data_IF_994623954988
#
_entry.id   IF_994623954988
#
_cell.length_a   1.000
_cell.length_b   1.000
_cell.length_c   1.000
_cell.angle_alpha   90.00
_cell.angle_beta   90.00
_cell.angle_gamma   90.00
#
_symmetry.space_group_name_H-M   'P 1'
#
loop_
_entity.id
_entity.type
_entity.pdbx_description
1 polymer ?
#
# COMPACT_ATOMS: atom_id res chain seq x y z
N UNK A 1 16.66 1.61 -10.62
CA UNK A 1 15.99 3.31 -10.90
C UNK A 1 14.31 3.35 -10.47
N UNK A 2 14.37 4.15 -9.24
CA UNK A 2 12.75 3.86 -8.34
C UNK A 2 12.11 4.91 -9.56
N UNK A 3 10.66 4.32 -10.29
CA UNK A 3 9.77 5.54 -11.25
C UNK A 3 9.91 6.39 -10.50
N UNK A 4 9.69 7.60 -11.17
CA UNK A 4 9.29 9.31 -10.96
C UNK A 4 7.71 8.81 -10.23
N UNK A 5 6.93 7.93 -10.43
CA UNK A 5 5.40 8.22 -10.38
C UNK A 5 5.52 6.96 -9.31
N UNK A 6 6.54 7.01 -8.75
CA UNK A 6 6.25 5.76 -7.00
C UNK A 6 6.02 6.26 -6.10
N UNK A 7 5.93 7.93 -6.19
CA UNK A 7 5.46 8.50 -4.85
C UNK A 7 3.79 8.59 -4.61
N UNK A 8 3.50 8.70 -6.38
CA UNK A 8 1.80 8.72 -6.38
C UNK A 8 1.19 7.61 -5.95
N UNK A 9 0.69 7.63 -4.72
CA UNK A 9 -0.12 6.45 -3.86
C UNK A 9 -1.42 6.27 -4.98
N UNK A 10 -2.20 6.58 -5.38
CA UNK A 10 -3.22 6.62 -5.86
C UNK A 10 -2.95 6.35 -7.51
N UNK A 11 -3.61 5.01 -7.97
CA UNK A 11 -3.64 4.32 -9.12
C UNK A 11 -3.94 4.98 -10.38
N UNK A 12 -5.29 5.73 -10.10
CA UNK A 12 -5.95 6.44 -11.19
C UNK A 12 -4.92 7.61 -11.87
N UNK A 13 -4.53 8.52 -10.30
CA UNK A 13 -3.79 9.51 -10.36
C UNK A 13 -2.15 9.38 -11.20
N UNK A 14 -1.78 8.42 -10.62
CA UNK A 14 -0.76 7.79 -11.44
C UNK A 14 -0.58 7.36 -12.96
N UNK A 15 -1.69 7.01 -13.13
CA UNK A 15 -1.97 6.30 -14.65
C UNK A 15 -2.36 7.81 -15.41
N UNK A 16 -2.64 8.53 -15.11
CA UNK A 16 -2.87 9.67 -15.65
C UNK A 16 -1.70 10.64 -15.84
N UNK A 17 -1.30 10.84 -14.98
CA UNK A 17 0.09 11.47 -14.71
C UNK A 17 1.33 10.79 -15.40
N UNK A 18 1.26 9.36 -15.97
CA UNK A 18 1.93 8.73 -16.84
C UNK A 18 1.62 9.23 -18.23
N UNK A 19 0.64 9.16 -18.54
CA UNK A 19 -0.29 9.47 -19.69
C UNK A 19 0.39 10.70 -20.26
N UNK A 20 -0.16 11.81 -19.57
CA UNK A 20 0.40 13.30 -19.46
C UNK A 20 2.01 13.69 -19.85
N UNK A 21 2.72 12.97 -19.16
CA UNK A 21 3.92 13.10 -19.08
C UNK A 21 4.71 11.95 -20.38
N UNK A 22 4.14 10.97 -20.51
CA UNK A 22 4.89 10.27 -21.37
C UNK A 22 4.06 10.44 -23.14
N UNK A 23 3.48 11.46 -22.97
CA UNK A 23 2.69 11.81 -23.97
C UNK A 23 1.77 10.36 -24.95
N UNK A 24 1.39 9.61 -24.15
CA UNK A 24 0.35 8.53 -24.40
C UNK A 24 -0.71 9.40 -24.56
N UNK A 25 -1.99 8.19 -25.52
CA UNK A 25 -3.22 9.08 -25.59
C UNK A 25 -3.96 9.32 -24.62
N UNK A 26 -4.70 9.90 -24.08
CA UNK A 26 -5.86 9.64 -23.19
C UNK A 26 -6.60 8.58 -22.88
N UNK A 27 -7.05 8.11 -24.19
CA UNK A 27 -7.91 6.37 -23.93
C UNK A 27 -7.12 5.18 -23.80
N UNK A 28 -5.26 5.66 -23.49
CA UNK A 28 -4.40 4.31 -23.49
C UNK A 28 -4.77 3.42 -22.32
N UNK A 29 -4.95 1.98 -23.18
CA UNK A 29 -5.24 1.23 -22.50
C UNK A 29 -4.06 -0.10 -22.82
N UNK A 30 -3.18 -0.61 -21.65
CA UNK A 30 -2.23 -1.44 -21.52
C UNK A 30 -2.50 -2.38 -22.28
N UNK A 31 -1.83 -2.99 -23.77
CA UNK A 31 -1.84 -4.66 -23.93
C UNK A 31 -1.79 -5.43 -22.77
N UNK A 32 -2.71 -6.79 -23.46
CA UNK A 32 -2.49 -7.64 -22.10
C UNK A 32 -1.04 -8.16 -21.93
N UNK A 33 -0.31 -8.05 -22.85
CA UNK A 33 1.05 -8.79 -22.71
C UNK A 33 1.76 -7.27 -21.79
N UNK A 34 1.69 -6.34 -21.78
CA UNK A 34 1.82 -4.90 -21.03
C UNK A 34 1.26 -5.11 -19.33
N UNK A 35 0.25 -5.56 -19.39
CA UNK A 35 -0.20 -5.98 -17.51
C UNK A 35 0.19 -7.45 -17.31
N UNK A 36 0.18 -8.11 -18.17
CA UNK A 36 1.15 -9.57 -17.60
C UNK A 36 2.50 -9.02 -16.96
N UNK A 37 3.26 -8.97 -17.80
CA UNK A 37 4.88 -8.23 -17.38
C UNK A 37 4.84 -7.24 -16.35
N UNK A 38 4.02 -6.67 -16.11
CA UNK A 38 3.53 -5.60 -14.40
C UNK A 38 3.55 -6.11 -13.96
N UNK A 39 2.09 -7.03 -13.60
CA UNK A 39 1.72 -7.92 -12.69
C UNK A 39 3.49 -9.11 -12.67
N UNK A 40 3.64 -9.60 -13.39
CA UNK A 40 5.14 -10.24 -13.10
C UNK A 40 6.20 -9.41 -12.51
N UNK A 41 6.13 -8.25 -12.55
CA UNK A 41 7.31 -7.43 -12.36
C UNK A 41 6.72 -7.04 -10.54
N UNK A 42 5.51 -6.25 -10.50
CA UNK A 42 4.72 -6.59 -8.70
C UNK A 42 5.07 -8.06 -8.34
N UNK A 43 4.65 -8.96 -8.81
CA UNK A 43 5.46 -10.19 -7.86
C UNK A 43 6.73 -10.09 -7.56
N UNK A 44 7.78 -9.85 -8.20
CA UNK A 44 8.96 -10.02 -8.44
C UNK A 44 9.83 -8.87 -7.32
N UNK A 45 8.84 -7.63 -7.17
CA UNK A 45 9.26 -6.57 -6.36
C UNK A 45 8.41 -6.58 -4.77
N UNK A 46 7.51 -7.35 -4.97
CA UNK A 46 6.89 -7.03 -3.73
C UNK A 46 7.49 -8.07 -2.69
N UNK A 47 7.87 -7.27 -1.67
CA UNK A 47 8.43 -7.98 -0.10
C UNK A 47 7.51 -8.47 0.21
N UNK A 48 7.78 -9.61 1.49
CA UNK A 48 7.09 -10.22 2.26
C UNK A 48 5.88 -8.92 3.37
N UNK A 49 6.71 -8.09 3.59
CA UNK A 49 6.96 -6.95 4.43
C UNK A 49 5.96 -5.96 3.61
N UNK A 50 6.04 -6.06 2.45
CA UNK A 50 4.93 -4.79 1.35
C UNK A 50 3.41 -6.10 1.70
N UNK A 51 3.37 -6.96 1.32
CA UNK A 51 2.28 -7.78 1.28
C UNK A 51 1.93 -7.58 3.10
N UNK A 52 2.22 -7.38 4.08
CA UNK A 52 1.77 -7.90 5.58
C UNK A 52 1.30 -6.14 5.49
N UNK A 53 2.02 -4.92 4.82
CA UNK A 53 1.22 -3.86 5.30
C UNK A 53 0.49 -3.47 4.95
N UNK A 54 0.02 -4.12 3.26
CA UNK A 54 -0.86 -4.29 2.68
C UNK A 54 -2.51 -4.92 2.96
N UNK A 55 -2.00 -6.15 3.97
CA UNK A 55 -3.10 -6.68 4.57
C UNK A 55 -3.41 -6.56 5.50
N UNK A 56 -2.68 -5.50 6.35
CA UNK A 56 -3.13 -4.68 7.72
C UNK A 56 -3.61 -3.32 7.16
N UNK A 57 -3.52 -2.95 6.15
CA UNK A 57 -4.02 -1.71 5.71
C UNK A 57 -5.65 -2.13 5.13
N UNK A 58 -5.85 -3.23 4.34
CA UNK A 58 -7.46 -3.58 4.26
C UNK A 58 -8.12 -4.28 5.91
N UNK A 59 -7.39 -4.65 6.70
CA UNK A 59 -7.86 -4.91 7.86
C UNK A 59 -8.51 -3.83 8.67
N UNK A 60 -7.40 -2.81 8.98
CA UNK A 60 -8.08 -1.73 9.44
C UNK A 60 -9.26 -0.77 8.94
N UNK A 61 -9.08 -0.59 7.76
CA UNK A 61 -9.89 -0.20 6.71
C UNK A 61 -11.53 -0.86 7.41
N UNK A 62 -11.22 -2.00 6.74
CA UNK A 62 -12.88 -3.40 7.34
C UNK A 62 -13.20 -3.11 9.00
N UNK A 63 -12.27 -3.03 9.54
CA UNK A 63 -12.63 -2.43 10.99
C UNK A 63 -13.12 -1.51 11.43
N UNK A 64 -12.36 -0.08 10.45
CA UNK A 64 -13.22 1.24 10.06
C UNK A 64 -15.02 1.39 9.62
N UNK A 65 -14.74 0.85 9.02
CA UNK A 65 -16.40 0.71 8.30
C UNK A 65 -17.40 -0.33 8.63
N UNK A 66 -16.95 -1.17 9.36
CA UNK A 66 -17.87 -1.98 10.59
C UNK A 66 -18.14 -1.00 11.98
N UNK A 67 -17.55 -0.56 12.72
CA UNK A 67 -17.21 0.59 13.65
C UNK A 67 -18.59 1.62 13.00
N UNK A 68 -18.05 2.42 11.69
CA UNK A 68 -19.10 3.49 11.68
C UNK A 68 -20.40 2.88 11.22
N UNK A 69 -20.77 1.27 10.63
CA UNK A 69 -21.78 1.08 10.45
C UNK A 69 -22.52 0.18 11.52
N UNK A 70 -22.22 -0.53 12.63
CA UNK A 70 -22.67 -0.83 13.52
C UNK A 70 -23.41 -0.34 14.49
N UNK A 71 -24.78 -0.80 14.60
CA UNK A 71 -25.84 -0.23 15.44
C UNK A 71 -26.12 -1.24 16.66
N UNK A 72 -25.72 -0.73 17.78
CA UNK A 72 -25.86 -2.02 19.06
C UNK A 72 -27.21 -1.75 19.79
N UNK A 73 -27.97 -1.16 18.59
CA UNK A 73 -29.61 -1.37 19.47
C UNK A 73 -30.10 -2.86 18.31
N UNK A 74 -29.66 -3.03 17.04
CA UNK A 74 -29.84 -3.92 16.12
C UNK A 74 -30.56 -4.74 16.53
N UNK A 75 -31.53 -5.62 16.27
CA UNK A 75 -32.20 -6.44 16.81
C UNK A 75 -32.15 -7.90 15.66
N UNK A 76 -32.21 -9.10 15.55
CA UNK A 76 -32.23 -9.89 14.62
C UNK A 76 -34.07 -10.35 14.95
N UNK A 77 -34.13 -11.44 13.36
CA UNK A 77 -35.63 -11.65 13.13
C UNK A 77 -36.35 -12.17 14.71
N UNK A 78 -35.81 -12.68 15.73
CA UNK A 78 -35.88 -13.03 16.70
C UNK A 78 -35.62 -12.22 17.87
N UNK A 79 -36.29 -10.86 17.57
CA UNK A 79 -35.49 -9.90 18.92
C UNK A 79 -34.40 -9.46 19.65
N UNK A 80 -33.10 -10.52 19.41
CA UNK A 80 -32.26 -10.44 19.65
C UNK A 80 -31.07 -9.50 19.74
N UNK A 81 -30.19 -8.60 19.94
CA UNK A 81 -29.15 -8.05 19.40
C UNK A 81 -28.44 -8.64 18.92
N UNK A 82 -28.38 -8.03 17.53
CA UNK A 82 -27.48 -8.69 16.27
C UNK A 82 -26.08 -8.52 16.63
N UNK A 83 -25.36 -7.80 17.42
CA UNK A 83 -24.36 -7.87 17.97
C UNK A 83 -24.24 -7.44 18.88
N UNK A 84 -22.61 -8.40 19.50
CA UNK A 84 -22.29 -8.07 21.13
C UNK A 84 -21.76 -7.03 21.10
N UNK A 85 -22.14 -6.22 22.24
CA UNK A 85 -21.58 -4.93 22.44
C UNK A 85 -20.02 -4.84 23.19
N UNK A 86 -19.87 -6.71 23.56
CA UNK A 86 -18.58 -6.60 23.92
C UNK A 86 -17.61 -6.65 23.54
N UNK A 87 -17.71 -7.60 22.25
CA UNK A 87 -17.10 -7.79 21.25
C UNK A 87 -16.50 -6.25 20.08
N UNK A 88 -17.84 -5.72 20.22
CA UNK A 88 -17.55 -4.10 19.55
C UNK A 88 -16.55 -3.05 20.11
N UNK A 89 -17.01 -3.02 21.50
CA UNK A 89 -16.17 -2.28 22.32
C UNK A 89 -14.42 -2.87 21.81
N UNK A 90 -14.45 -4.12 22.30
CA UNK A 90 -12.96 -4.85 22.38
C UNK A 90 -12.83 -4.58 20.76
N UNK A 91 -13.22 -4.79 19.67
CA UNK A 91 -13.00 -4.34 18.29
C UNK A 91 -12.46 -2.47 18.43
N UNK A 92 -13.63 -1.61 18.83
CA UNK A 92 -12.80 0.09 19.14
C UNK A 92 -11.44 0.02 19.86
N UNK A 93 -11.36 -0.47 20.99
CA UNK A 93 -10.31 -0.85 21.68
C UNK A 93 -9.18 -1.08 21.46
N UNK A 94 -9.75 -2.34 20.14
CA UNK A 94 -7.54 -2.54 19.62
C UNK A 94 -7.65 -2.07 18.43
N UNK A 95 -8.76 -1.19 18.01
CA UNK A 95 -8.25 -0.59 16.70
C UNK A 95 -7.04 0.51 16.41
N UNK A 96 -6.71 1.20 17.71
CA UNK A 96 -5.82 2.32 17.58
C UNK A 96 -4.28 1.65 17.61
N UNK A 97 -4.42 0.62 18.50
CA UNK A 97 -3.08 -0.55 18.70
C UNK A 97 -2.75 -0.64 16.88
N UNK A 98 -3.32 -1.12 16.31
CA UNK A 98 -3.40 -1.62 15.04
C UNK A 98 -3.21 -0.60 14.02
N UNK A 99 -3.75 0.26 14.07
CA UNK A 99 -3.22 1.83 13.41
C UNK A 99 -1.67 2.06 13.91
N UNK A 100 -1.34 1.66 15.34
CA UNK A 100 0.03 2.00 15.70
C UNK A 100 1.42 1.20 14.81
N UNK A 101 0.70 -0.35 14.96
CA UNK A 101 1.51 -1.16 14.58
C UNK A 101 1.61 -1.38 12.93
N UNK A 102 0.55 -0.79 12.03
CA UNK A 102 0.74 -0.18 11.06
C UNK A 102 1.35 1.00 10.26
N UNK A 103 1.54 2.26 10.82
CA UNK A 103 2.67 2.85 11.13
C UNK A 103 3.98 2.28 11.50
N UNK A 104 4.26 1.56 12.07
CA UNK A 104 5.56 1.06 12.23
C UNK A 104 5.93 0.08 11.24
N UNK A 105 4.85 -0.49 10.79
CA UNK A 105 5.12 -1.60 9.55
C UNK A 105 5.37 -0.81 8.37
N UNK A 106 4.92 0.22 8.01
CA UNK A 106 5.45 1.44 6.79
C UNK A 106 6.48 1.91 6.77
N UNK A 107 7.38 2.17 8.10
CA UNK A 107 8.70 2.65 8.51
C UNK A 107 9.30 1.50 8.11
N UNK A 108 9.33 0.42 8.40
CA UNK A 108 10.18 -0.99 8.33
C UNK A 108 10.09 -1.39 6.71
N UNK A 109 9.13 -1.13 6.27
CA UNK A 109 8.68 -0.83 4.48
C UNK A 109 9.97 0.03 3.70
N UNK A 110 9.33 1.15 4.44
CA UNK A 110 10.12 2.51 3.70
C UNK A 110 11.58 2.17 4.05
N UNK A 111 12.57 1.74 4.62
CA UNK A 111 13.59 1.55 4.82
C UNK A 111 13.61 0.08 4.20
N UNK A 112 13.16 -0.82 3.88
CA UNK A 112 13.85 -2.41 3.60
C UNK A 112 13.99 -1.38 1.30
N UNK A 113 12.84 -0.73 1.17
CA UNK A 113 13.17 -0.39 -0.44
C UNK A 113 13.78 0.75 -0.12
N UNK A 114 14.41 1.58 1.03
CA UNK A 114 15.68 2.75 0.69
C UNK A 114 17.07 1.73 0.44
N UNK A 115 17.09 0.34 1.41
CA UNK A 115 18.32 -0.75 1.20
C UNK A 115 18.42 -1.02 0.04
N UNK A 116 17.26 -1.44 -0.59
CA UNK A 116 17.23 -2.08 -2.35
C UNK A 116 17.53 -0.81 -3.20
N UNK A 117 17.18 -0.12 -2.91
CA UNK A 117 17.16 1.44 -3.96
C UNK A 117 19.15 1.99 -3.67
N UNK A 118 19.33 1.23 -2.47
CA UNK A 118 21.25 2.05 -2.54
C UNK A 118 21.47 0.66 -2.90
N UNK A 119 21.87 -0.86 -2.61
CA UNK A 119 22.16 -2.00 -2.86
C UNK A 119 21.80 -2.01 -4.51
N UNK A 120 21.65 -1.48 -5.56
CA UNK A 120 21.12 -1.25 -6.92
C UNK A 120 21.67 -0.32 -7.65
N UNK A 121 22.87 0.61 -7.15
CA UNK A 121 23.54 1.56 -7.38
C UNK A 121 23.33 3.08 -7.55
N UNK A 122 22.91 3.34 -6.30
CA UNK A 122 22.70 4.45 -5.85
C UNK A 122 23.73 5.51 -5.00
N UNK A 123 25.17 5.57 -5.59
CA UNK A 123 26.02 6.55 -5.23
C UNK A 123 27.77 5.83 -5.27
N UNK A 124 27.64 4.51 -6.37
CA UNK A 124 29.13 4.52 -5.98
C UNK A 124 29.87 5.07 -7.43
N UNK A 125 29.09 5.58 -8.70
CA UNK A 125 29.79 6.45 -9.79
C UNK A 125 30.14 7.43 -9.69
N UNK A 126 30.50 7.99 -8.79
CA UNK A 126 31.04 9.43 -8.72
C UNK A 126 32.52 9.68 -8.00
N UNK A 127 32.93 8.65 -7.45
CA UNK A 127 34.11 8.48 -6.97
C UNK A 127 35.09 7.80 -7.70
N UNK A 128 34.78 7.07 -9.15
CA UNK A 128 35.90 6.56 -10.05
C UNK A 128 36.26 7.63 -10.80
N UNK A 129 36.29 8.96 -11.22
CA UNK A 129 36.41 9.98 -12.19
C UNK A 129 37.58 11.17 -11.20
N UNK A 130 37.02 11.29 -9.54
CA UNK A 130 37.92 12.62 -9.53
C UNK A 130 39.49 11.91 -8.87
N UNK A 131 39.97 10.94 -9.11
CA UNK A 131 41.39 10.72 -8.87
C UNK A 131 42.15 10.42 -9.60
N UNK A 132 41.62 11.09 -11.26
CA UNK A 132 43.15 10.74 -12.36
C UNK A 132 43.17 12.63 -13.09
N UNK A 133 44.24 12.66 -11.92
CA UNK A 133 45.57 13.38 -12.35
C UNK A 133 46.22 13.55 -11.73
#
# INVERSE_FOLDING_TARGET
PRSSYADVIDLEERKNLIIAQEGLPSDFEPSATLVSAMETYRQLTTTTSMKLLNSMRVAIDKIGAFLEEVDLFAEDDKGRPKYNADRVASVADKAPQLAKKLIETEKIVAAEIEQVGRARGGNETKKLFEDGV
#
